data_IF_036836421132
#
_entry.id   IF_036836421132
#
_cell.length_a   1.000
_cell.length_b   1.000
_cell.length_c   1.000
_cell.angle_alpha   90.00
_cell.angle_beta   90.00
_cell.angle_gamma   90.00
#
_symmetry.space_group_name_H-M   'P 1'
#
loop_
_entity.id
_entity.type
_entity.pdbx_description
1 polymer ?
#
# COMPACT_ATOMS: atom_id res chain seq x y z
N UNK A 1 -12.13 24.04 10.21
CA UNK A 1 -10.92 24.22 10.53
C UNK A 1 -10.20 22.36 10.64
N UNK A 2 -10.06 21.32 9.45
CA UNK A 2 -10.02 20.10 9.62
C UNK A 2 -8.42 20.02 10.48
N UNK A 3 -8.00 19.54 11.66
CA UNK A 3 -6.65 19.64 12.20
C UNK A 3 -5.86 19.01 11.03
N UNK A 4 -4.08 19.29 10.74
CA UNK A 4 -3.31 18.38 10.11
C UNK A 4 -3.81 16.96 10.25
N UNK A 5 -4.21 16.14 9.72
CA UNK A 5 -4.52 14.59 9.87
C UNK A 5 -2.78 14.56 9.35
N UNK A 6 -2.61 13.88 10.16
CA UNK A 6 -0.81 13.09 10.03
C UNK A 6 -1.24 11.73 9.79
N UNK A 7 -1.54 11.57 8.29
CA UNK A 7 -1.31 9.95 6.99
C UNK A 7 0.05 10.10 7.82
N UNK A 8 0.38 8.73 8.92
CA UNK A 8 1.76 7.91 8.81
C UNK A 8 2.00 6.69 8.91
N UNK A 9 2.92 6.53 7.84
CA UNK A 9 2.83 5.17 7.89
C UNK A 9 4.45 4.88 8.52
N UNK A 10 4.57 3.39 8.96
CA UNK A 10 5.83 2.92 9.37
C UNK A 10 6.58 2.01 8.96
N UNK A 11 7.72 1.48 8.74
CA UNK A 11 8.12 0.87 7.76
C UNK A 11 8.25 -0.41 8.90
N UNK A 12 7.74 -1.80 8.37
CA UNK A 12 7.57 -2.78 9.45
C UNK A 12 8.52 -4.52 8.53
N UNK A 13 9.20 -5.11 9.67
CA UNK A 13 9.70 -6.58 9.31
C UNK A 13 8.04 -7.27 8.57
N UNK A 14 8.16 -8.47 8.14
CA UNK A 14 7.41 -9.03 7.20
C UNK A 14 6.68 -10.15 8.00
N UNK A 15 7.43 -10.50 9.45
CA UNK A 15 6.87 -10.93 10.45
C UNK A 15 5.88 -10.49 11.16
N UNK A 16 6.06 -9.08 11.05
CA UNK A 16 5.22 -7.96 12.17
C UNK A 16 3.71 -7.79 11.21
N UNK A 17 3.62 -8.44 9.94
CA UNK A 17 2.48 -8.23 9.82
C UNK A 17 1.98 -9.60 9.25
N UNK A 18 2.51 -10.66 9.30
CA UNK A 18 2.12 -11.86 9.11
C UNK A 18 0.82 -12.55 9.55
N UNK A 19 0.38 -11.99 10.70
CA UNK A 19 -0.88 -12.44 11.39
C UNK A 19 -1.87 -12.16 10.74
N UNK A 20 -1.67 -11.13 9.68
CA UNK A 20 -3.02 -10.18 9.02
C UNK A 20 -2.99 -10.58 7.71
N UNK A 21 -4.21 -10.11 6.47
CA UNK A 21 -4.09 -10.63 5.39
C UNK A 21 -2.97 -9.96 4.38
N UNK A 22 -2.08 -9.33 4.47
CA UNK A 22 -1.03 -9.30 3.94
C UNK A 22 -0.28 -10.64 3.67
N UNK A 23 -0.43 -11.66 4.26
CA UNK A 23 0.40 -12.72 4.26
C UNK A 23 -0.23 -13.58 3.10
N UNK A 24 -1.68 -13.36 2.51
CA UNK A 24 -2.23 -14.00 1.18
C UNK A 24 -1.65 -13.49 0.14
N UNK A 25 -1.41 -11.40 0.42
CA UNK A 25 -0.80 -11.26 -1.02
C UNK A 25 0.60 -11.70 -1.05
N UNK A 26 1.42 -11.92 0.23
CA UNK A 26 2.73 -12.09 0.01
C UNK A 26 3.22 -13.32 -0.73
N UNK A 27 2.40 -14.44 -0.29
CA UNK A 27 2.44 -15.62 -0.21
C UNK A 27 2.09 -15.87 -2.08
N UNK A 28 1.09 -15.47 -2.33
CA UNK A 28 0.34 -15.50 -3.81
C UNK A 28 1.34 -14.85 -4.86
N UNK A 29 1.94 -13.59 -4.38
CA UNK A 29 2.84 -12.78 -5.12
C UNK A 29 4.09 -13.87 -5.05
N UNK A 30 4.53 -14.38 -4.06
CA UNK A 30 5.78 -15.36 -4.24
C UNK A 30 6.02 -16.39 -4.65
N UNK A 31 4.68 -17.18 -4.90
CA UNK A 31 4.29 -18.15 -6.00
C UNK A 31 4.68 -18.01 -7.45
N UNK A 32 3.70 -16.37 -7.51
CA UNK A 32 3.84 -15.92 -8.77
C UNK A 32 5.08 -15.73 -9.59
N UNK A 33 5.99 -14.97 -8.94
CA UNK A 33 7.46 -14.55 -9.07
C UNK A 33 8.12 -16.01 -9.69
N UNK A 34 7.95 -17.27 -8.49
CA UNK A 34 9.16 -17.99 -8.62
C UNK A 34 10.21 -17.74 -8.42
N UNK A 35 11.58 -17.91 -9.19
CA UNK A 35 12.95 -17.48 -9.41
C UNK A 35 13.25 -15.88 -9.26
N UNK A 36 12.03 -15.18 -9.58
CA UNK A 36 12.64 -13.86 -10.76
C UNK A 36 12.34 -13.14 -9.25
N UNK A 37 12.75 -11.90 -9.50
CA UNK A 37 12.55 -10.61 -7.97
C UNK A 37 11.15 -10.19 -8.13
N UNK A 38 10.27 -10.27 -9.01
CA UNK A 38 8.98 -10.03 -9.08
C UNK A 38 8.28 -11.19 -10.20
N UNK A 39 6.97 -11.17 -9.96
CA UNK A 39 5.98 -11.57 -11.00
C UNK A 39 5.65 -10.84 -12.11
N UNK A 40 5.27 -10.94 -13.82
CA UNK A 40 5.12 -10.24 -14.62
C UNK A 40 3.38 -9.98 -14.48
N UNK A 41 2.76 -8.98 -14.79
CA UNK A 41 1.45 -8.27 -14.60
C UNK A 41 0.61 -9.81 -14.92
N UNK A 42 0.99 -10.37 -16.42
CA UNK A 42 0.38 -11.33 -16.77
C UNK A 42 0.17 -12.44 -16.28
N UNK A 43 1.24 -12.95 -15.18
CA UNK A 43 1.66 -14.03 -14.15
C UNK A 43 0.78 -13.51 -12.98
N UNK A 44 0.41 -12.10 -12.45
CA UNK A 44 -0.60 -11.82 -11.30
C UNK A 44 -1.65 -11.51 -11.26
N UNK A 45 -2.72 -12.92 -11.44
CA UNK A 45 -4.03 -12.59 -11.45
C UNK A 45 -4.73 -12.20 -10.67
N UNK A 46 -4.94 -11.32 -10.08
CA UNK A 46 -5.75 -10.84 -9.21
C UNK A 46 -7.20 -11.51 -8.33
N UNK A 47 -8.20 -12.02 -9.67
CA UNK A 47 -8.98 -13.00 -9.16
C UNK A 47 -8.49 -14.52 -8.64
N UNK A 48 -6.98 -14.99 -8.46
CA UNK A 48 -6.54 -15.58 -7.38
C UNK A 48 -6.37 -15.71 -6.22
N UNK A 49 -6.58 -14.32 -5.85
CA UNK A 49 -6.58 -13.75 -4.45
C UNK A 49 -7.61 -14.08 -3.98
N UNK A 50 -7.83 -14.13 -2.21
CA UNK A 50 -8.91 -14.26 -1.28
C UNK A 50 -10.03 -12.65 -2.09
N UNK A 51 -11.09 -13.16 -1.96
CA UNK A 51 -12.03 -11.77 -2.03
C UNK A 51 -11.74 -10.56 -1.27
N UNK A 52 -11.61 -10.56 0.07
CA UNK A 52 -11.19 -9.63 1.17
C UNK A 52 -10.19 -9.28 0.81
N UNK A 53 -9.01 -9.70 0.38
CA UNK A 53 -8.02 -9.11 0.12
C UNK A 53 -7.76 -8.39 -0.92
N UNK A 54 -8.67 -8.83 -2.59
CA UNK A 54 -8.55 -8.05 -3.60
C UNK A 54 -9.28 -6.62 -3.45
N UNK A 55 -10.67 -6.78 -2.43
CA UNK A 55 -11.54 -5.46 -2.38
C UNK A 55 -10.91 -4.37 -1.64
N UNK A 56 -10.00 -4.93 -1.15
CA UNK A 56 -8.69 -3.64 -0.06
C UNK A 56 -7.63 -3.87 -0.35
N UNK A 57 -7.27 -3.99 -1.76
CA UNK A 57 -6.14 -3.44 -2.93
C UNK A 57 -6.35 -2.20 -3.86
N UNK A 58 -5.04 -2.20 -4.11
CA UNK A 58 -4.93 -1.15 -5.43
C UNK A 58 -3.82 -1.46 -6.47
N UNK A 59 -3.87 -1.60 -7.31
CA UNK A 59 -2.42 -1.83 -8.39
C UNK A 59 -2.01 -0.51 -9.03
N UNK A 60 -1.06 0.09 -8.61
CA UNK A 60 -0.68 1.73 -9.77
C UNK A 60 0.29 0.87 -10.67
N UNK A 61 0.40 1.47 -12.00
CA UNK A 61 1.45 1.46 -12.97
C UNK A 61 2.50 2.88 -12.32
N UNK A 62 3.73 2.51 -12.65
CA UNK A 62 4.86 3.54 -12.39
C UNK A 62 5.18 3.91 -13.71
N UNK A 63 5.38 5.39 -13.68
CA UNK A 63 5.91 5.92 -14.96
C UNK A 63 7.34 6.93 -14.47
N UNK A 64 8.48 6.23 -15.52
CA UNK A 64 9.77 7.01 -15.06
C UNK A 64 10.26 8.65 -15.08
N UNK A 65 9.76 8.86 -16.23
CA UNK A 65 9.86 10.51 -16.49
C UNK A 65 8.90 10.91 -17.90
N UNK A 66 8.05 11.78 -16.61
CA UNK A 66 8.15 11.89 -15.56
C UNK A 66 7.74 10.91 -14.63
N UNK A 67 8.24 11.21 -13.58
CA UNK A 67 7.68 10.14 -12.36
C UNK A 67 6.17 10.25 -11.81
N UNK A 68 5.34 9.17 -12.09
CA UNK A 68 3.99 9.65 -11.98
C UNK A 68 3.45 8.26 -11.33
N UNK A 69 2.39 8.20 -11.39
CA UNK A 69 1.52 6.73 -10.68
C UNK A 69 0.34 7.06 -11.23
N UNK A 70 0.24 5.89 -12.02
CA UNK A 70 -1.46 5.71 -12.42
C UNK A 70 -2.11 4.14 -11.46
N UNK A 71 -3.30 4.66 -10.84
CA UNK A 71 -4.19 3.38 -10.69
C UNK A 71 -4.64 2.77 -11.15
N UNK A 72 -4.43 1.58 -11.74
CA UNK A 72 -4.42 0.48 -12.24
C UNK A 72 -5.98 -0.13 -12.12
N UNK A 73 -5.67 -0.92 -11.05
CA UNK A 73 -7.02 -1.56 -10.18
C UNK A 73 -7.24 -0.53 -8.48
N UNK A 74 -8.56 -1.07 -8.81
CA UNK A 74 -9.56 0.16 -7.56
C UNK A 74 -10.20 -1.28 -6.42
N UNK A 75 -9.36 -1.53 -5.74
CA UNK A 75 -10.41 -2.50 -5.01
C UNK A 75 -12.25 -1.62 -4.29
N UNK A 76 -13.33 -2.57 -4.33
CA UNK A 76 -14.63 -1.75 -4.05
C UNK A 76 -14.33 -1.33 -2.89
N UNK A 77 -14.12 -1.66 -1.79
CA UNK A 77 -13.80 -1.46 -0.20
C UNK A 77 -13.37 -0.48 -0.32
N UNK A 78 -12.03 -0.13 -0.61
CA UNK A 78 -11.40 1.18 -0.31
C UNK A 78 -12.10 2.30 -1.37
N UNK A 79 -12.93 2.33 -1.85
CA UNK A 79 -14.02 3.24 -2.00
C UNK A 79 -14.94 3.35 -0.77
N UNK A 80 -14.60 2.54 -0.08
CA UNK A 80 -15.55 3.29 0.83
C UNK A 80 -15.28 3.63 1.82
N UNK A 81 -13.86 3.27 1.79
CA UNK A 81 -12.40 3.88 3.16
C UNK A 81 -12.76 4.96 2.76
N UNK A 82 -11.86 4.96 1.60
CA UNK A 82 -10.88 6.61 0.78
C UNK A 82 -11.85 7.82 0.32
N UNK A 83 -13.07 7.32 0.31
CA UNK A 83 -14.37 7.99 -0.27
C UNK A 83 -14.24 7.99 -1.99
N UNK A 84 -13.42 7.12 -2.71
CA UNK A 84 -13.08 7.64 -3.94
C UNK A 84 -12.82 6.55 -4.59
N UNK A 85 -13.07 6.58 -5.77
CA UNK A 85 -12.99 4.92 -6.80
C UNK A 85 -11.46 6.40 -7.94
N UNK A 86 -9.99 5.49 -7.69
CA UNK A 86 -9.04 6.35 -8.11
C UNK A 86 -8.66 5.96 -9.57
N UNK A 87 -9.64 4.46 -9.86
CA UNK A 87 -9.09 3.67 -11.22
C UNK A 87 -9.17 4.82 -11.82
N UNK A 88 -7.77 4.79 -13.13
CA UNK A 88 -7.06 5.67 -14.25
C UNK A 88 -6.73 7.16 -13.82
N UNK A 89 -6.72 7.40 -12.34
CA UNK A 89 -6.35 9.28 -12.22
C UNK A 89 -4.78 8.58 -11.90
N UNK A 90 -4.35 9.94 -12.03
CA UNK A 90 -2.30 10.32 -11.86
C UNK A 90 -2.46 11.01 -10.45
N UNK A 91 -1.54 10.69 -9.75
CA UNK A 91 -0.73 11.45 -8.54
C UNK A 91 -0.81 12.50 -8.67
N UNK A 92 -0.30 13.06 -10.09
CA UNK A 92 0.19 13.69 -10.64
C UNK A 92 -0.98 15.16 -10.90
N UNK A 93 -2.08 14.70 -11.77
CA UNK A 93 -3.08 15.46 -11.54
C UNK A 93 -4.21 15.45 -11.28
N UNK A 94 -4.57 14.16 -10.13
CA UNK A 94 -5.33 14.47 -8.96
C UNK A 94 -5.19 15.30 -7.76
N UNK A 95 -6.68 16.19 -7.85
CA UNK A 95 -6.74 16.86 -6.18
C UNK A 95 -6.85 15.88 -5.91
N UNK A 96 -6.36 14.94 -4.95
CA UNK A 96 -6.60 14.11 -4.28
C UNK A 96 -7.33 14.48 -2.81
N UNK A 97 -7.69 15.45 -2.77
CA UNK A 97 -8.59 16.16 -1.49
C UNK A 97 -8.04 16.19 -0.35
N UNK A 98 -7.33 15.48 0.08
CA UNK A 98 -6.65 14.84 1.23
C UNK A 98 -5.41 14.68 1.35
N UNK A 99 -4.48 14.77 0.14
CA UNK A 99 -3.42 15.19 -0.02
C UNK A 99 -2.36 16.44 -0.55
N UNK A 100 -2.24 17.18 0.48
CA UNK A 100 -1.47 18.65 0.15
C UNK A 100 -0.31 18.10 -0.23
N UNK A 101 0.67 18.99 -0.87
CA UNK A 101 2.41 18.72 -1.64
C UNK A 101 2.88 17.85 -1.13
N UNK A 102 3.10 17.80 0.49
CA UNK A 102 3.67 17.39 1.08
C UNK A 102 3.70 16.16 1.30
N UNK A 103 2.21 15.48 1.44
CA UNK A 103 1.71 14.22 1.45
C UNK A 103 1.68 13.53 0.47
N UNK A 104 1.65 14.17 -0.69
CA UNK A 104 1.94 13.54 -1.90
C UNK A 104 3.61 13.07 -2.58
N UNK A 105 4.39 14.11 -2.07
CA UNK A 105 6.43 13.93 -2.18
C UNK A 105 5.89 12.57 -1.04
N UNK A 106 5.75 12.43 0.18
CA UNK A 106 5.88 10.93 1.29
C UNK A 106 5.25 9.61 0.19
N UNK A 107 4.52 9.79 -0.38
CA UNK A 107 3.41 8.70 -0.76
C UNK A 107 4.39 8.52 -2.29
N UNK A 108 4.99 9.21 -3.61
CA UNK A 108 6.20 9.23 -4.25
C UNK A 108 7.38 8.43 -3.50
N UNK A 109 7.81 8.93 -2.49
CA UNK A 109 9.08 8.49 -1.77
C UNK A 109 8.84 6.81 -1.47
N UNK A 110 7.45 6.28 -1.15
CA UNK A 110 7.34 4.90 -0.97
C UNK A 110 7.75 3.97 -2.17
N UNK A 111 6.71 4.76 -2.84
CA UNK A 111 7.16 3.93 -4.44
C UNK A 111 8.57 4.40 -4.96
N UNK A 112 9.10 5.29 -4.52
CA UNK A 112 10.74 5.51 -5.09
C UNK A 112 11.44 4.69 -4.90
N UNK A 113 11.43 3.97 -3.26
CA UNK A 113 12.16 3.23 -2.44
C UNK A 113 11.61 2.14 -2.67
N UNK A 114 10.39 1.80 -3.33
CA UNK A 114 10.18 0.32 -4.20
C UNK A 114 10.75 -0.04 -5.59
N UNK A 115 11.25 0.79 -5.73
CA UNK A 115 12.32 1.04 -7.32
C UNK A 115 13.34 0.29 -7.25
N UNK A 116 13.97 1.28 -6.18
CA UNK A 116 15.39 1.07 -5.65
C UNK A 116 15.60 -0.23 -4.40
N UNK A 117 14.66 -0.81 -4.18
CA UNK A 117 14.69 -1.66 -3.25
C UNK A 117 14.67 -3.60 -3.63
N UNK A 118 13.59 -3.31 -4.83
CA UNK A 118 12.78 -4.47 -5.63
C UNK A 118 12.44 -5.51 -4.65
N UNK A 119 12.13 -4.88 -3.40
CA UNK A 119 11.19 -5.58 -1.96
C UNK A 119 10.19 -5.68 -1.80
N UNK A 120 9.68 -6.78 -1.36
CA UNK A 120 8.55 -6.80 -0.52
C UNK A 120 8.47 -5.83 0.28
N UNK A 121 7.20 -5.03 1.04
CA UNK A 121 7.57 -3.52 1.32
C UNK A 121 6.26 -3.57 2.44
N UNK A 122 6.03 -4.28 3.51
CA UNK A 122 5.33 -3.98 4.75
C UNK A 122 5.46 -2.70 5.64
N UNK A 123 4.24 -2.65 6.01
CA UNK A 123 4.28 -1.21 6.62
C UNK A 123 2.97 -0.99 7.61
N UNK A 124 2.24 -0.51 8.44
CA UNK A 124 1.91 -0.11 9.47
C UNK A 124 1.39 1.60 8.73
N UNK A 125 0.01 1.36 8.26
CA UNK A 125 -0.90 2.58 8.40
C UNK A 125 -1.73 3.21 9.53
N UNK A 126 -1.22 4.43 9.86
CA UNK A 126 -2.48 5.63 10.76
C UNK A 126 -3.68 5.74 10.08
N UNK A 127 -4.73 4.75 9.51
CA UNK A 127 -6.01 5.45 9.01
C UNK A 127 -6.62 6.03 9.79
N UNK A 128 -6.64 6.55 10.65
CA UNK A 128 -7.65 7.15 12.18
C UNK A 128 -8.01 8.13 11.19
N UNK A 129 -7.79 9.06 10.80
CA UNK A 129 -8.43 9.96 9.61
C UNK A 129 -9.09 9.44 8.49
N UNK A 130 -9.41 8.02 8.11
CA UNK A 130 -10.82 8.09 6.88
C UNK A 130 -11.55 7.32 7.47
N UNK A 131 -11.83 7.64 8.88
CA UNK A 131 -13.03 7.12 9.61
C UNK A 131 -13.28 8.61 10.92
N UNK A 132 -14.48 8.86 10.54
CA UNK A 132 -14.98 10.04 11.40
C UNK A 132 -15.34 9.48 13.25
N UNK A 133 -15.46 8.65 13.44
CA UNK A 133 -15.88 8.52 14.69
C UNK A 133 -15.66 7.21 15.62
N UNK A 134 -14.00 6.40 14.90
CA UNK A 134 -13.72 5.52 15.91
C UNK A 134 -12.00 5.96 16.42
N UNK A 135 -12.02 5.48 17.47
CA UNK A 135 -10.37 5.87 17.97
C UNK A 135 -9.47 5.28 17.03
N UNK A 136 -8.02 5.34 17.68
CA UNK A 136 -6.79 5.44 16.53
C UNK A 136 -6.89 3.93 15.70
N UNK A 137 -6.86 3.64 14.63
CA UNK A 137 -6.97 3.13 13.30
C UNK A 137 -5.47 2.57 13.20
N UNK A 138 -4.93 1.61 13.14
CA UNK A 138 -4.02 1.17 12.64
C UNK A 138 -3.65 -0.04 11.68
N UNK A 139 -3.49 0.23 10.07
CA UNK A 139 -4.00 -0.75 9.19
C UNK A 139 -2.61 -1.31 8.89
N UNK A 140 -2.52 -3.50 9.07
CA UNK A 140 -1.09 -3.28 8.31
C UNK A 140 -1.30 -3.57 6.92
N UNK A 141 -0.64 -3.42 6.33
CA UNK A 141 -0.53 -3.53 4.58
C UNK A 141 0.99 -3.54 4.41
N UNK A 142 0.72 -4.60 2.96
CA UNK A 142 1.41 -4.66 2.15
C UNK A 142 1.68 -4.37 0.68
N UNK A 143 2.87 -3.70 0.49
CA UNK A 143 3.04 -3.51 -1.00
C UNK A 143 4.30 -4.63 -1.77
N UNK A 144 3.98 -4.84 -2.68
CA UNK A 144 4.50 -6.00 -4.22
C UNK A 144 4.82 -5.44 -4.88
N UNK A 145 6.33 -5.70 -5.34
CA UNK A 145 6.74 -5.65 -6.74
C UNK A 145 5.99 -6.38 -7.93
N UNK A 146 5.78 -5.40 -9.10
CA UNK A 146 5.45 -6.40 -10.27
C UNK A 146 6.50 -5.62 -11.55
N UNK A 147 6.78 -6.37 -12.29
CA UNK A 147 7.74 -6.34 -13.08
C UNK A 147 7.58 -6.96 -14.95
N UNK A 148 7.42 -6.51 -15.68
CA UNK A 148 6.92 -6.40 -17.08
C UNK A 148 8.32 -6.90 -17.72
N UNK A 149 9.44 -6.77 -17.07
CA UNK A 149 10.47 -6.74 -18.22
C UNK A 149 12.12 -7.40 -17.26
N UNK A 150 11.63 -7.97 -16.01
CA UNK A 150 12.53 -8.30 -14.75
C UNK A 150 13.98 -7.61 -14.89
N UNK A 151 13.49 -6.53 -14.99
CA UNK A 151 14.81 -5.33 -14.91
C UNK A 151 14.35 -4.45 -13.65
N UNK A 152 13.13 -4.00 -14.02
CA UNK A 152 13.04 -3.22 -12.56
C UNK A 152 11.25 -3.13 -12.55
N UNK A 153 11.14 -2.45 -11.41
CA UNK A 153 9.50 -2.44 -10.65
C UNK A 153 9.21 -1.34 -11.89
N UNK A 154 7.66 -2.35 -12.76
CA UNK A 154 6.73 -1.30 -13.76
C UNK A 154 5.21 -1.27 -12.68
N UNK A 155 4.75 -1.93 -11.90
CA UNK A 155 3.66 -2.13 -11.01
C UNK A 155 3.77 -2.53 -9.94
N UNK A 156 2.97 -1.84 -8.94
CA UNK A 156 3.39 -1.92 -7.14
C UNK A 156 1.55 -2.20 -6.88
N UNK A 157 1.41 -3.89 -6.44
CA UNK A 157 0.19 -4.46 -6.18
C UNK A 157 0.43 -3.61 -4.28
N UNK A 158 -0.36 -2.97 -3.86
CA UNK A 158 -0.61 -2.97 -2.52
C UNK A 158 -1.96 -3.36 -2.02
N UNK A 159 -2.07 -4.07 -0.99
CA UNK A 159 -3.31 -4.58 0.22
C UNK A 159 -3.10 -3.51 1.34
N UNK A 160 -4.44 -3.67 2.24
CA UNK A 160 -4.44 -3.07 3.26
C UNK A 160 -5.56 -3.75 4.24
N UNK A 161 -5.19 -4.23 5.70
CA UNK A 161 -5.89 -5.11 6.06
C UNK A 161 -6.92 -4.34 7.13
N UNK A 162 -8.33 -4.06 6.65
CA UNK A 162 -9.14 -3.53 7.44
C UNK A 162 -10.09 -4.54 7.89
N UNK A 163 -9.71 -5.87 7.65
CA UNK A 163 -10.50 -6.99 8.23
C UNK A 163 -10.13 -7.42 9.76
N UNK A 164 -8.70 -6.93 9.77
CA UNK A 164 -7.93 -7.06 11.31
C UNK A 164 -7.93 -6.22 12.18
N UNK A 165 -8.88 -6.17 13.47
CA UNK A 165 -8.64 -5.10 13.92
C UNK A 165 -8.37 -4.94 15.82
N UNK A 166 -6.76 -5.83 15.83
CA UNK A 166 -6.09 -6.07 16.80
C UNK A 166 -5.53 -4.50 17.25
N UNK A 167 -5.58 -4.14 18.41
CA UNK A 167 -5.27 -3.24 19.44
C UNK A 167 -3.66 -3.43 19.29
N UNK A 168 -3.14 -5.03 18.96
CA UNK A 168 -1.63 -5.15 18.86
C UNK A 168 -0.96 -3.93 17.50
N UNK A 169 -2.00 -4.04 16.69
CA UNK A 169 -0.98 -3.29 15.21
C UNK A 169 -0.88 -1.27 15.86
N UNK A 170 -1.60 -1.03 17.08
CA UNK A 170 -1.31 0.10 17.19
C UNK A 170 -0.20 0.42 18.55
N UNK A 171 -0.34 -0.87 18.98
CA UNK A 171 1.17 -1.10 20.09
C UNK A 171 2.13 -1.12 18.98
N UNK A 172 2.34 -1.75 17.85
CA UNK A 172 3.81 -2.03 17.09
C UNK A 172 3.79 -0.90 16.20
N UNK A 173 3.11 0.21 15.99
CA UNK A 173 3.06 1.41 14.95
C UNK A 173 3.76 2.10 16.22
N UNK A 174 3.27 2.40 17.26
CA UNK A 174 3.80 3.39 18.21
C UNK A 174 5.50 3.06 18.41
N UNK A 175 5.75 1.82 18.52
CA UNK A 175 7.09 1.06 18.76
C UNK A 175 8.14 1.16 17.53
N UNK A 176 7.94 1.31 16.73
CA UNK A 176 8.54 1.81 15.26
C UNK A 176 8.26 2.90 14.76
N UNK A 177 7.58 3.70 15.16
CA UNK A 177 7.20 5.30 14.93
C UNK A 177 8.63 5.88 15.80
N UNK A 178 8.67 5.48 17.20
CA UNK A 178 9.77 6.05 18.06
C UNK A 178 11.13 5.64 17.62
N UNK A 179 11.35 4.61 17.02
CA UNK A 179 12.59 3.56 16.58
C UNK A 179 13.39 4.41 15.67
N UNK A 180 12.23 4.89 14.39
CA UNK A 180 12.34 5.93 13.19
C UNK A 180 13.23 7.19 13.13
N UNK A 181 12.52 7.89 14.28
CA UNK A 181 12.46 9.33 15.12
C UNK A 181 13.81 9.20 15.89
N UNK A 182 15.13 8.24 15.52
CA UNK A 182 16.86 8.98 15.97
C UNK A 182 17.57 8.47 14.73
#
# INVERSE_FOLDING_TARGET
>A
MLGNVHVSSVRVPLEDVWDSSCRHLYEYWNQCRGDNFAPTWTAFELSDLPPDCIRYSHVVDLHQTPFDITFRFWGTELTDVLFYDRTGESLLSTNMGYLEDSRRRYVMADYLEMLESQQPAPFLWDASATHEHTGKLVVPSLRVPISNNGLNVTQVATHFDFTDKRDTWENLFQVHQRASVK
#
